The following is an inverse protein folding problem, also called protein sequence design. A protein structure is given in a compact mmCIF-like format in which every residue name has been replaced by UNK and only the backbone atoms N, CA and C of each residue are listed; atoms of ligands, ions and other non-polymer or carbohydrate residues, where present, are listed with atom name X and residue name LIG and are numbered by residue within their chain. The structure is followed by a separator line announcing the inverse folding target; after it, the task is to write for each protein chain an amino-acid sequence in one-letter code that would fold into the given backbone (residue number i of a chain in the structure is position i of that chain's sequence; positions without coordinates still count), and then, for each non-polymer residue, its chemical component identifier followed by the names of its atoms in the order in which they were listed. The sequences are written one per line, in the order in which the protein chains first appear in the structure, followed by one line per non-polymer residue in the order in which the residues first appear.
data_IF_587527337409
#
_entry.id   IF_587527337409
#
_cell.length_a   1.000
_cell.length_b   1.000
_cell.length_c   1.000
_cell.angle_alpha   90.00
_cell.angle_beta   90.00
_cell.angle_gamma   90.00
#
_symmetry.space_group_name_H-M   'P 1'
#
loop_
_entity.id
_entity.type
_entity.pdbx_description
1 polymer ?
#
# COMPACT_ATOMS: atom_id res chain seq x y z
N UNK A 1 17.27 18.01 5.46
CA UNK A 1 16.97 16.84 5.73
C UNK A 1 15.79 15.98 5.23
N UNK A 2 16.85 15.08 3.87
CA UNK A 2 15.14 14.64 3.15
C UNK A 2 14.95 13.79 4.04
N UNK A 3 13.84 13.85 4.82
CA UNK A 3 12.68 12.64 5.10
C UNK A 3 12.30 12.20 4.08
N UNK A 4 13.23 10.82 3.90
CA UNK A 4 12.65 10.00 2.98
C UNK A 4 11.18 9.74 3.93
N UNK A 5 10.13 9.71 2.61
CA UNK A 5 9.31 9.43 3.99
C UNK A 5 8.81 8.22 3.92
N UNK A 6 8.29 7.88 5.38
CA UNK A 6 8.01 6.79 5.81
C UNK A 6 6.84 5.89 5.27
N UNK A 7 7.43 4.66 5.20
CA UNK A 7 6.22 3.80 4.50
C UNK A 7 6.47 2.76 5.64
N UNK A 8 5.34 2.68 5.88
CA UNK A 8 5.09 1.17 6.91
C UNK A 8 5.55 -0.11 6.20
N UNK A 9 5.37 -0.14 4.95
CA UNK A 9 4.89 -0.90 3.97
C UNK A 9 5.88 -1.11 2.79
N UNK A 10 7.41 -0.75 3.18
CA UNK A 10 8.57 -0.45 2.55
C UNK A 10 8.06 -0.39 1.30
N UNK A 11 7.36 0.22 0.92
CA UNK A 11 7.05 0.87 -0.42
C UNK A 11 5.51 0.20 -1.15
N UNK A 12 5.38 -1.13 -0.42
CA UNK A 12 4.57 -1.59 -1.19
C UNK A 12 3.27 -1.10 -2.02
N UNK A 13 2.76 -0.12 -1.39
CA UNK A 13 1.78 0.71 -1.97
C UNK A 13 2.47 1.99 -2.86
N UNK A 14 3.68 1.44 -3.45
CA UNK A 14 3.98 2.88 -4.75
C UNK A 14 4.30 1.63 -5.95
N UNK A 15 3.85 0.70 -6.01
CA UNK A 15 4.60 -0.86 -6.70
C UNK A 15 3.26 -1.30 -7.17
N UNK A 16 2.79 -1.52 -8.59
CA UNK A 16 2.23 -1.73 -9.24
C UNK A 16 2.17 -3.62 -8.93
N UNK A 17 0.80 -4.43 -8.69
CA UNK A 17 0.50 -5.55 -8.05
C UNK A 17 1.80 -6.89 -8.78
N UNK A 18 2.12 -6.03 -9.94
CA UNK A 18 2.95 -7.69 -10.87
C UNK A 18 4.94 -7.05 -10.29
N UNK A 19 5.41 -5.56 -10.57
CA UNK A 19 6.60 -5.68 -9.36
C UNK A 19 6.24 -5.95 -7.41
N UNK A 20 5.19 -5.72 -6.97
CA UNK A 20 4.87 -6.23 -5.54
C UNK A 20 5.58 -7.77 -5.64
N UNK A 21 4.65 -8.53 -6.35
CA UNK A 21 4.44 -10.39 -6.32
C UNK A 21 6.07 -10.50 -7.04
N UNK A 22 7.18 -10.04 -7.58
CA UNK A 22 8.50 -10.27 -8.47
C UNK A 22 9.48 -10.30 -7.02
N UNK A 23 9.20 -8.87 -5.76
CA UNK A 23 9.91 -9.27 -5.06
C UNK A 23 9.69 -9.20 -3.79
N UNK A 24 8.52 -9.99 -3.54
CA UNK A 24 7.51 -10.26 -2.55
C UNK A 24 7.65 -11.78 -2.26
N UNK A 25 7.53 -12.14 -0.74
CA UNK A 25 7.87 -13.71 -0.60
C UNK A 25 7.18 -13.70 0.71
N UNK A 26 6.20 -14.80 0.41
CA UNK A 26 5.24 -15.32 1.41
C UNK A 26 5.84 -16.41 2.53
N UNK A 27 5.95 -16.34 3.80
CA UNK A 27 6.76 -17.04 4.43
C UNK A 27 5.63 -17.84 5.25
N UNK A 28 4.86 -19.61 5.46
CA UNK A 28 4.73 -19.66 6.16
C UNK A 28 4.76 -19.47 7.35
N UNK A 29 3.51 -19.73 8.76
CA UNK A 29 3.88 -19.58 9.62
C UNK A 29 3.13 -20.82 9.94
N UNK A 30 3.55 -21.36 11.29
CA UNK A 30 3.25 -22.48 12.06
C UNK A 30 3.03 -21.94 13.75
N UNK A 31 1.55 -22.33 14.08
CA UNK A 31 0.80 -22.14 15.48
C UNK A 31 0.90 -20.39 15.52
N UNK A 32 0.58 -19.68 14.74
CA UNK A 32 0.43 -18.19 14.57
C UNK A 32 -0.67 -17.68 14.31
N UNK A 33 -2.02 -18.08 14.54
CA UNK A 33 -3.20 -18.71 13.77
C UNK A 33 -3.70 -17.12 12.59
N UNK A 34 -2.57 -16.91 12.00
CA UNK A 34 -2.21 -16.54 10.38
C UNK A 34 -1.87 -17.70 9.64
N UNK A 35 -1.76 -17.54 8.40
CA UNK A 35 -1.10 -18.77 7.47
C UNK A 35 0.54 -18.46 6.95
N UNK A 36 0.45 -16.99 6.92
CA UNK A 36 1.80 -16.76 6.59
C UNK A 36 2.16 -15.28 7.03
N UNK A 37 3.28 -14.69 6.69
CA UNK A 37 4.40 -13.60 7.06
C UNK A 37 4.40 -12.95 5.71
N UNK A 38 4.47 -11.96 4.86
CA UNK A 38 4.38 -11.25 3.88
C UNK A 38 5.44 -10.07 4.19
N UNK A 39 6.74 -10.62 3.25
CA UNK A 39 8.22 -9.96 3.36
C UNK A 39 8.04 -9.00 1.85
N UNK A 40 8.25 -8.35 2.33
CA UNK A 40 8.65 -6.82 0.89
C UNK A 40 9.89 -6.61 0.93
N UNK A 41 10.97 -6.79 0.30
CA UNK A 41 12.24 -6.20 -0.03
C UNK A 41 13.34 -6.44 1.38
N UNK A 42 12.55 -7.71 1.68
CA UNK A 42 13.55 -8.26 3.05
C UNK A 42 12.48 -7.79 5.11
N UNK A 43 12.05 -6.88 4.31
CA UNK A 43 10.79 -6.16 5.21
C UNK A 43 9.66 -7.06 5.30
N UNK A 44 9.03 -7.33 7.25
CA UNK A 44 7.96 -7.97 7.08
C UNK A 44 7.20 -6.47 7.01
N UNK A 45 5.67 -6.82 5.89
CA UNK A 45 4.56 -5.74 5.96
C UNK A 45 3.14 -6.75 6.22
N UNK A 46 3.34 -8.20 7.14
CA UNK A 46 2.45 -8.32 8.19
C UNK A 46 1.42 -9.45 7.42
N UNK A 47 1.29 -10.23 8.15
CA UNK A 47 0.38 -11.28 8.36
C UNK A 47 -0.96 -11.20 7.76
N UNK A 48 -0.61 -12.96 6.45
CA UNK A 48 -2.11 -13.17 6.08
C UNK A 48 -2.54 -14.27 6.15
N UNK A 49 -4.32 -14.51 5.27
CA UNK A 49 -4.73 -15.57 5.81
C UNK A 49 -4.88 -16.30 4.64
N UNK A 50 -4.13 -16.49 3.73
CA UNK A 50 -3.79 -17.32 2.57
C UNK A 50 -2.16 -17.18 2.27
N UNK A 51 -2.19 -18.68 1.31
CA UNK A 51 -1.34 -18.76 0.81
C UNK A 51 -0.62 -17.99 -0.79
N UNK A 52 0.49 -17.64 -1.57
CA UNK A 52 0.27 -18.03 -2.75
C UNK A 52 -0.22 -16.83 -3.22
N UNK A 53 -0.13 -16.21 -4.87
CA UNK A 53 -1.13 -14.79 -4.82
C UNK A 53 -1.97 -14.68 -4.00
N UNK A 54 -2.91 -15.30 -3.71
CA UNK A 54 -4.13 -14.71 -3.02
C UNK A 54 -3.46 -13.84 -1.45
N UNK A 55 -2.42 -14.90 -0.76
CA UNK A 55 -1.93 -14.29 -0.19
C UNK A 55 -1.27 -12.42 -0.43
N UNK A 56 -0.71 -13.06 -1.33
CA UNK A 56 0.63 -11.37 -2.04
C UNK A 56 -0.71 -10.05 -2.02
N UNK A 57 -2.10 -10.53 -2.58
CA UNK A 57 -3.05 -9.52 -3.33
C UNK A 57 -3.52 -9.33 -1.60
N UNK A 58 -3.39 -10.29 -0.68
CA UNK A 58 -4.51 -9.66 0.75
C UNK A 58 -3.33 -8.80 0.92
N UNK A 59 -1.87 -8.84 1.28
CA UNK A 59 -0.86 -8.31 1.35
C UNK A 59 -1.20 -6.47 0.71
N UNK A 60 -0.69 -6.51 -0.59
CA UNK A 60 -0.56 -5.54 -1.26
C UNK A 60 -2.01 -5.08 -1.14
N UNK A 61 -3.08 -5.03 -1.00
CA UNK A 61 -4.00 -4.32 -1.12
C UNK A 61 -4.08 -3.71 0.19
N UNK A 62 -3.85 -4.42 1.47
CA UNK A 62 -3.90 -4.07 2.70
C UNK A 62 -2.84 -2.55 2.87
N UNK A 63 -1.40 -2.47 1.99
CA UNK A 63 -1.15 -1.83 1.98
C UNK A 63 -1.50 -0.21 1.39
N UNK A 64 -1.82 -0.52 -0.11
CA UNK A 64 -2.48 0.52 -0.56
C UNK A 64 -3.48 0.92 -0.08
N UNK A 65 -4.99 0.47 0.65
CA UNK A 65 -5.78 0.63 1.38
C UNK A 65 -5.60 1.17 2.84
N UNK A 66 -4.27 1.14 3.64
CA UNK A 66 -4.00 1.90 4.53
C UNK A 66 -3.17 3.29 4.30
N UNK A 67 -2.56 3.28 3.12
CA UNK A 67 -2.10 4.58 2.25
C UNK A 67 -3.27 5.47 2.27
N UNK A 68 -4.20 4.58 1.67
CA UNK A 68 -5.72 5.74 1.39
C UNK A 68 -6.00 5.88 2.54
N UNK A 69 -6.42 5.31 3.67
CA UNK A 69 -7.04 5.65 4.99
C UNK A 69 -6.41 6.56 5.43
N UNK A 70 -5.16 6.82 5.96
CA UNK A 70 -3.90 7.81 6.30
C UNK A 70 -4.52 9.05 5.80
N UNK A 71 -5.18 9.33 4.34
CA UNK A 71 -5.23 10.28 3.55
C UNK A 71 -6.76 10.95 3.41
N UNK A 72 -7.70 10.01 4.00
CA UNK A 72 -8.88 10.25 3.60
C UNK A 72 -9.35 11.29 4.46
N UNK A 73 -9.05 11.20 5.72
CA UNK A 73 -9.72 12.32 6.49
C UNK A 73 -8.07 13.48 6.82
N UNK A 74 -8.70 14.66 7.00
CA UNK A 74 -7.82 15.93 6.93
C UNK A 74 -7.01 16.25 7.87
N UNK A 75 -7.85 15.52 9.31
CA UNK A 75 -7.57 16.00 10.87
C UNK A 75 -6.79 15.16 11.55
N UNK A 76 -5.90 13.90 10.38
CA UNK A 76 -5.63 12.73 11.17
C UNK A 76 -4.35 13.30 11.81
N UNK A 77 -3.77 12.81 13.05
CA UNK A 77 -2.32 13.11 14.23
C UNK A 77 -1.36 13.18 12.88
N UNK A 78 -0.33 14.02 12.77
CA UNK A 78 0.88 13.83 12.01
C UNK A 78 1.60 12.64 12.28
N UNK A 79 1.21 11.78 12.65
CA UNK A 79 2.38 10.64 12.85
C UNK A 79 1.59 9.91 12.44
N UNK A 80 0.61 9.63 11.92
CA UNK A 80 -0.81 8.86 10.80
C UNK A 80 -0.38 9.21 9.48
N UNK A 81 0.03 10.40 9.37
CA UNK A 81 -0.29 10.38 7.63
C UNK A 81 1.24 9.31 6.86
N UNK A 82 0.48 9.34 6.19
CA UNK A 82 1.59 8.44 4.68
C UNK A 82 1.52 9.00 3.82
N UNK A 83 2.32 8.79 2.99
CA UNK A 83 2.44 9.57 1.40
C UNK A 83 1.13 8.32 0.72
N UNK A 84 0.44 8.79 -0.06
CA UNK A 84 -0.46 8.60 -1.11
C UNK A 84 0.33 7.43 -1.94
N UNK A 85 -1.16 6.32 -2.15
CA UNK A 85 -0.30 5.15 -2.74
C UNK A 85 0.01 5.71 -4.42
N UNK A 86 1.11 5.13 -5.32
CA UNK A 86 0.87 5.52 -6.58
C UNK A 86 -0.29 5.14 -6.88
N UNK A 87 -0.68 5.57 -8.34
CA UNK A 87 -1.74 5.35 -9.16
C UNK A 87 -1.44 3.46 -10.15
N UNK A 88 -0.25 2.88 -10.14
CA UNK A 88 -0.33 1.98 -10.64
C UNK A 88 -0.62 0.84 -9.35
N UNK A 89 -0.12 1.28 -8.29
CA UNK A 89 -0.72 0.40 -7.06
C UNK A 89 -1.98 0.23 -7.03
N UNK A 90 -2.75 1.50 -6.76
CA UNK A 90 -4.35 1.37 -6.92
C UNK A 90 -5.15 0.87 -8.26
N UNK A 91 -4.67 0.93 -9.25
CA UNK A 91 -5.20 0.40 -10.49
C UNK A 91 -5.41 -1.17 -9.73
N UNK A 92 -4.95 -1.95 -9.55
CA UNK A 92 -5.11 -3.32 -9.45
C UNK A 92 -6.33 -3.35 -8.30
N UNK A 93 -6.75 -2.48 -7.62
CA UNK A 93 -7.96 -2.49 -6.29
C UNK A 93 -8.80 -1.38 -6.64
N UNK A 94 -9.85 -1.34 -7.89
CA UNK A 94 -10.94 -0.03 -7.84
C UNK A 94 -11.94 -0.47 -7.25
N UNK A 95 -12.15 -1.01 -6.11
CA UNK A 95 -13.34 -1.16 -4.81
C UNK A 95 -12.80 -0.17 -4.05
N UNK A 96 -11.55 0.23 -4.00
CA UNK A 96 -11.16 0.71 -2.81
C UNK A 96 -12.08 2.30 -3.35
N UNK A 97 -12.03 2.40 -4.46
CA UNK A 97 -12.60 4.18 -4.55
C UNK A 97 -13.98 4.32 -3.59
N UNK A 98 -14.86 3.23 -3.34
CA UNK A 98 -15.74 3.35 -2.64
C UNK A 98 -15.91 3.62 -1.05
N UNK A 99 -14.61 3.15 -0.75
CA UNK A 99 -14.10 3.12 0.89
C UNK A 99 -13.71 4.53 0.78
N UNK A 100 -12.61 5.51 -0.34
CA UNK A 100 -12.03 6.32 0.18
C UNK A 100 -11.99 7.24 -0.80
N UNK A 101 -13.32 7.67 -0.70
CA UNK A 101 -13.04 8.61 -2.56
C UNK A 101 -12.42 9.78 -2.02
N UNK A 102 -12.26 10.34 -1.49
CA UNK A 102 -11.36 11.80 -1.18
C UNK A 102 -9.82 11.26 -1.57
N UNK A 103 -9.51 10.06 -0.89
CA UNK A 103 -7.83 10.09 -1.28
C UNK A 103 -7.96 9.44 -2.87
N UNK A 104 -8.51 8.77 -3.25
CA UNK A 104 -8.70 7.69 -4.35
C UNK A 104 -8.66 8.98 -5.42
N UNK A 105 -9.51 10.08 -5.63
CA UNK A 105 -9.67 10.92 -6.21
C UNK A 105 -8.49 11.78 -6.37
N UNK A 106 -7.88 12.27 -4.96
CA UNK A 106 -6.26 12.75 -5.20
C UNK A 106 -5.20 11.71 -6.17
N UNK A 107 -5.30 10.73 -5.90
CA UNK A 107 -4.26 9.86 -6.67
C UNK A 107 -4.75 9.94 -7.77
N UNK A 108 -5.46 9.89 -8.41
CA UNK A 108 -6.17 9.63 -10.06
C UNK A 108 -6.14 10.63 -10.37
N UNK A 109 -6.37 12.11 -9.54
CA UNK A 109 -6.11 13.53 -10.55
C UNK A 109 -4.20 13.27 -11.59
N UNK A 110 -4.44 13.70 -12.75
CA UNK A 110 -3.33 13.97 -13.22
C UNK A 110 -2.47 15.22 -12.35
N UNK A 111 -1.39 15.20 -11.75
CA UNK A 111 -0.84 16.30 -11.36
C UNK A 111 -0.28 16.82 -12.57
N UNK A 112 -1.55 18.38 -12.35
CA UNK A 112 -1.08 19.37 -13.20
C UNK A 112 0.56 19.86 -12.76
N UNK A 113 1.45 19.37 -13.58
CA UNK A 113 2.99 19.72 -13.41
C UNK A 113 2.81 21.45 -13.49
N UNK A 114 3.24 21.86 -12.00
CA UNK A 114 3.87 22.79 -12.10
C UNK A 114 4.84 23.24 -13.55
N UNK A 115 4.45 23.78 -14.77
CA UNK A 115 5.51 24.54 -15.58
C UNK A 115 5.05 26.21 -15.25
N UNK A 116 5.86 26.53 -13.94
CA UNK A 116 6.15 27.97 -13.57
C UNK A 116 7.16 27.90 -14.83
N UNK A 117 6.85 29.21 -15.24
CA UNK A 117 7.45 29.67 -16.54
C UNK A 117 8.98 30.00 -16.46
#
# INVERSE_FOLDING_TARGET
MNSKGYSPTNGAEFVSFNQFTAEAVIVPLISHGRKADVLFRGQSIGFVDKLGEDGLRQAHRRAVNNALYSNEEDDLPHWLHQPLPSTTALSAYPELERLFPRAYARVMKPTQGVLEL
#
